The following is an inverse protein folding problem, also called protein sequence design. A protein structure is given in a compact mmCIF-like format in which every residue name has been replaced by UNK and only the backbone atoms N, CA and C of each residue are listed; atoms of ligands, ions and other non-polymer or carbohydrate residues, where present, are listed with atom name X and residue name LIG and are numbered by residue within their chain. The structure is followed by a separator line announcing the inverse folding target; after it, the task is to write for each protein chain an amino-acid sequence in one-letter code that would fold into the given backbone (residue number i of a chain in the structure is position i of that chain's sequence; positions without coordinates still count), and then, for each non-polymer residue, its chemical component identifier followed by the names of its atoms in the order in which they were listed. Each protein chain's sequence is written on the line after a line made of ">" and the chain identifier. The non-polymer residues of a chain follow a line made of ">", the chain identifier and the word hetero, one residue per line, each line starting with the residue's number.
data_IF_292422365406
#
_entry.id   IF_292422365406
#
_cell.length_a   1.000
_cell.length_b   1.000
_cell.length_c   1.000
_cell.angle_alpha   90.00
_cell.angle_beta   90.00
_cell.angle_gamma   90.00
#
_symmetry.space_group_name_H-M   'P 1'
#
loop_
_entity.id
_entity.type
_entity.pdbx_description
1 polymer ?
#
# COMPACT_ATOMS: atom_id res chain seq x y z
N UNK A 1 1.71 -12.89 23.31
CA UNK A 1 2.66 -13.12 23.72
C UNK A 1 2.58 -13.63 22.32
N UNK A 2 3.87 -12.35 20.97
CA UNK A 2 3.72 -12.86 20.13
C UNK A 2 5.15 -13.06 19.78
N UNK A 3 5.49 -13.86 19.23
CA UNK A 3 6.60 -14.43 18.65
C UNK A 3 7.81 -13.86 18.58
N UNK A 4 8.20 -12.25 18.71
CA UNK A 4 9.34 -11.78 18.74
C UNK A 4 9.53 -11.36 19.92
N UNK A 5 9.83 -12.33 20.42
CA UNK A 5 10.98 -12.20 21.82
C UNK A 5 11.86 -11.34 22.58
N UNK A 6 12.05 -9.89 21.39
CA UNK A 6 12.57 -9.00 22.00
C UNK A 6 11.86 -8.09 20.76
N UNK A 7 10.78 -6.91 21.91
CA UNK A 7 10.01 -5.96 21.01
C UNK A 7 11.06 -5.32 20.64
N UNK A 8 11.09 -4.50 18.79
CA UNK A 8 11.83 -2.95 19.15
C UNK A 8 10.93 -2.25 20.15
N UNK A 9 11.97 -1.54 20.74
CA UNK A 9 12.18 -0.43 21.97
C UNK A 9 10.25 0.60 21.56
N UNK A 10 10.62 0.70 20.03
CA UNK A 10 9.56 1.15 19.54
C UNK A 10 8.89 1.48 18.69
N UNK A 11 7.79 0.13 19.15
CA UNK A 11 6.66 -0.67 17.97
C UNK A 11 5.51 -0.27 18.24
N UNK A 12 4.34 0.11 17.68
CA UNK A 12 2.82 0.02 17.91
C UNK A 12 2.53 -0.92 17.26
N UNK A 13 1.65 -1.36 17.78
CA UNK A 13 0.58 -2.75 16.59
C UNK A 13 -0.78 -1.86 16.92
N UNK A 14 -1.28 -2.04 15.37
CA UNK A 14 -2.74 -1.93 15.41
C UNK A 14 -3.54 -2.96 14.57
N UNK A 15 -4.73 -3.16 15.68
CA UNK A 15 -5.57 -4.17 14.74
C UNK A 15 -7.33 -3.95 14.64
N UNK A 16 -8.08 -3.89 14.28
CA UNK A 16 -9.44 -3.46 13.92
C UNK A 16 -9.99 -5.21 13.42
N UNK A 17 -10.53 -5.92 14.68
CA UNK A 17 -10.95 -6.99 14.43
C UNK A 17 -12.41 -7.07 13.49
N UNK A 18 -12.64 -5.89 13.28
CA UNK A 18 -14.23 -5.59 12.62
C UNK A 18 -14.00 -5.68 10.93
N UNK A 19 -13.07 -4.71 10.62
CA UNK A 19 -12.50 -5.00 9.45
C UNK A 19 -11.33 -5.87 9.12
N UNK A 20 -10.92 -6.78 9.73
CA UNK A 20 -9.79 -8.00 9.35
C UNK A 20 -8.53 -6.70 9.28
N UNK A 21 -8.36 -5.63 9.99
CA UNK A 21 -6.97 -4.80 9.76
C UNK A 21 -6.16 -4.92 10.81
N UNK A 22 -4.49 -5.33 10.21
CA UNK A 22 -3.62 -5.73 11.41
C UNK A 22 -2.78 -4.51 10.14
N UNK A 23 -1.77 -3.95 11.21
CA UNK A 23 -0.41 -3.13 11.11
C UNK A 23 0.12 -2.97 12.27
N UNK A 24 1.63 -2.31 11.90
CA UNK A 24 2.22 -1.84 12.72
C UNK A 24 3.20 -0.27 12.24
N UNK A 25 3.19 0.24 13.52
CA UNK A 25 4.20 1.08 13.28
C UNK A 25 5.36 1.40 14.02
N UNK A 26 6.66 1.25 13.16
CA UNK A 26 7.97 1.20 13.96
C UNK A 26 8.66 2.48 13.60
N UNK A 27 9.52 2.92 14.63
CA UNK A 27 10.90 3.60 14.03
C UNK A 27 12.63 3.64 13.49
N UNK A 28 12.69 3.50 12.57
CA UNK A 28 13.79 2.99 12.10
C UNK A 28 15.07 4.48 12.13
N UNK A 29 16.10 4.30 13.49
CA UNK A 29 16.51 5.24 13.71
C UNK A 29 18.16 5.41 12.95
N UNK A 30 18.40 3.96 11.94
CA UNK A 30 19.49 4.85 11.05
C UNK A 30 19.23 5.04 9.56
N UNK A 31 17.97 4.60 9.50
CA UNK A 31 17.17 5.12 8.36
C UNK A 31 16.18 6.52 8.67
N UNK A 32 16.26 6.90 9.40
CA UNK A 32 15.64 8.19 10.49
C UNK A 32 14.14 8.00 9.41
N UNK A 33 13.46 7.23 9.38
CA UNK A 33 12.06 6.73 9.11
C UNK A 33 11.05 6.17 10.23
N UNK A 34 10.15 6.57 9.57
CA UNK A 34 9.08 5.69 10.41
C UNK A 34 8.33 5.33 9.41
N UNK A 35 7.95 3.82 9.79
CA UNK A 35 7.75 2.88 8.91
C UNK A 35 6.40 2.15 9.56
N UNK A 36 5.19 2.71 8.25
CA UNK A 36 3.36 2.03 9.00
C UNK A 36 3.72 1.02 8.10
N UNK A 37 3.59 -0.31 8.52
CA UNK A 37 3.47 -1.77 7.78
C UNK A 37 1.79 -2.04 7.61
N UNK A 38 1.22 -2.44 6.62
CA UNK A 38 -0.16 -2.53 6.70
C UNK A 38 -0.30 -4.05 5.81
N UNK A 39 -0.95 -5.52 6.97
CA UNK A 39 -1.11 -5.91 6.78
C UNK A 39 -2.59 -6.23 5.32
N UNK A 40 -2.62 -7.51 4.61
CA UNK A 40 -3.19 -7.89 4.00
C UNK A 40 -4.09 -8.50 4.36
N UNK A 41 -5.75 -8.68 4.39
CA UNK A 41 -6.56 -9.85 5.08
C UNK A 41 -6.21 -11.73 4.60
N UNK A 42 -6.72 -12.21 5.51
CA UNK A 42 -6.78 -13.40 5.30
C UNK A 42 -7.49 -14.33 4.05
N UNK A 43 -8.91 -13.20 3.79
CA UNK A 43 -9.99 -13.19 2.70
C UNK A 43 -9.67 -11.78 1.79
N UNK A 44 -8.43 -11.96 1.34
CA UNK A 44 -8.16 -11.02 -0.07
C UNK A 44 -9.16 -10.98 -1.03
N UNK A 45 -10.23 -11.89 -1.77
CA UNK A 45 -10.76 -12.78 -2.30
C UNK A 45 -11.93 -11.81 -1.81
N UNK A 46 -12.52 -12.24 -0.62
CA UNK A 46 -13.68 -12.01 -0.23
C UNK A 46 -14.02 -10.77 -0.35
N UNK A 47 -12.47 -9.50 0.51
CA UNK A 47 -12.94 -8.23 0.09
C UNK A 47 -12.28 -7.53 -0.64
N UNK A 48 -11.78 -7.94 -1.89
CA UNK A 48 -11.87 -7.25 -3.54
C UNK A 48 -13.15 -8.08 -4.45
N UNK A 49 -13.31 -9.28 -4.43
CA UNK A 49 -14.56 -9.60 -5.10
C UNK A 49 -15.96 -9.12 -4.31
N UNK A 50 -15.99 -9.61 -3.60
CA UNK A 50 -17.67 -9.59 -2.48
C UNK A 50 -17.63 -8.41 -2.01
N UNK A 51 -16.84 -7.20 -1.49
CA UNK A 51 -16.76 -6.04 -1.61
C UNK A 51 -17.58 -5.31 -2.60
N UNK A 52 -18.46 -4.60 -3.02
CA UNK A 52 -19.07 -4.21 -3.72
C UNK A 52 -18.39 -3.27 -5.24
N UNK A 53 -17.22 -3.72 -4.89
CA UNK A 53 -16.67 -2.70 -5.92
C UNK A 53 -16.81 -1.44 -6.18
N UNK A 54 -17.30 -0.48 -5.24
CA UNK A 54 -18.21 0.35 -5.29
C UNK A 54 -16.95 1.88 -5.10
N UNK A 55 -16.93 2.60 -6.45
CA UNK A 55 -15.98 4.03 -6.08
C UNK A 55 -17.06 5.19 -4.87
N UNK A 56 -16.21 5.36 -3.72
CA UNK A 56 -16.86 6.46 -3.00
C UNK A 56 -15.94 7.63 -2.63
N UNK A 57 -16.50 8.37 -2.56
CA UNK A 57 -15.89 9.54 -2.39
C UNK A 57 -14.61 9.68 -1.43
N UNK A 58 -13.23 9.75 -1.71
CA UNK A 58 -11.79 9.94 -0.45
C UNK A 58 -12.16 10.94 0.41
N UNK A 59 -12.95 10.28 1.70
CA UNK A 59 -12.85 11.10 2.96
C UNK A 59 -12.93 10.41 4.08
N UNK A 60 -11.51 11.34 4.46
CA UNK A 60 -11.04 10.60 5.63
C UNK A 60 -9.68 11.49 6.73
N UNK A 61 -10.17 11.37 7.75
CA UNK A 61 -9.16 12.03 8.87
C UNK A 61 -7.96 13.24 7.98
N UNK A 62 -8.81 14.39 8.17
CA UNK A 62 -7.22 15.18 8.02
C UNK A 62 -7.11 15.37 6.35
N UNK A 63 -7.62 14.25 5.63
CA UNK A 63 -7.63 14.35 3.99
C UNK A 63 -8.65 15.59 3.43
N UNK A 64 -7.67 15.89 2.14
CA UNK A 64 -8.47 17.37 1.16
C UNK A 64 -7.82 16.66 0.02
N UNK A 65 -8.22 16.31 -0.82
CA UNK A 65 -7.94 15.94 -2.47
C UNK A 65 -8.88 16.76 -3.03
N UNK A 66 -8.19 16.63 -4.54
CA UNK A 66 -8.98 17.49 -5.58
C UNK A 66 -10.51 16.87 -5.60
N UNK A 67 -11.86 17.33 -6.39
CA UNK A 67 -12.79 16.82 -6.73
C UNK A 67 -13.38 15.83 -7.39
N UNK A 68 -14.00 14.80 -7.19
CA UNK A 68 -13.97 13.57 -7.31
C UNK A 68 -12.88 12.37 -7.81
N UNK A 69 -12.12 12.92 -6.46
CA UNK A 69 -11.05 11.21 -6.18
C UNK A 69 -12.12 10.76 -5.79
N UNK A 70 -11.93 9.36 -6.24
CA UNK A 70 -12.86 8.47 -5.42
C UNK A 70 -11.89 6.46 -5.50
N UNK A 71 -11.85 6.37 -4.46
CA UNK A 71 -11.36 4.93 -3.80
C UNK A 71 -12.23 3.97 -3.39
N UNK A 72 -12.03 2.83 -3.31
CA UNK A 72 -12.71 1.37 -3.32
C UNK A 72 -13.45 1.35 -1.84
N UNK A 73 -14.65 1.44 -1.38
CA UNK A 73 -15.09 1.76 -0.52
C UNK A 73 -14.91 0.57 0.77
N UNK A 74 -14.12 -0.76 0.38
CA UNK A 74 -13.94 -1.70 1.27
C UNK A 74 -12.39 -1.05 1.61
N UNK A 75 -11.67 -0.36 0.97
CA UNK A 75 -10.25 -0.05 1.20
C UNK A 75 -10.47 0.93 2.50
N UNK A 76 -10.92 2.09 1.78
CA UNK A 76 -11.75 3.17 2.78
C UNK A 76 -12.09 2.44 4.07
N UNK A 77 -13.33 2.03 4.04
CA UNK A 77 -13.40 1.83 5.38
C UNK A 77 -12.37 1.29 6.88
N UNK A 78 -11.52 0.07 5.64
CA UNK A 78 -10.93 -0.68 6.43
C UNK A 78 -9.51 0.51 6.92
N UNK A 79 -9.08 1.41 5.71
CA UNK A 79 -8.14 2.09 6.29
C UNK A 79 -8.24 3.34 7.68
N UNK A 80 -9.93 3.75 7.67
CA UNK A 80 -10.83 4.48 8.13
C UNK A 80 -10.89 3.99 9.70
N UNK A 81 -10.73 2.83 9.67
CA UNK A 81 -10.87 1.84 11.06
C UNK A 81 -9.62 2.10 11.81
N UNK A 82 -8.64 2.46 11.46
CA UNK A 82 -7.24 2.82 12.27
C UNK A 82 -6.76 3.84 11.62
N UNK A 83 -7.25 4.69 11.19
CA UNK A 83 -6.40 6.20 10.69
C UNK A 83 -6.42 7.05 11.93
N UNK A 84 -6.95 7.60 12.63
CA UNK A 84 -7.35 8.46 13.25
C UNK A 84 -6.28 8.02 14.45
N UNK A 85 -5.77 6.41 14.79
CA UNK A 85 -4.96 5.85 15.95
C UNK A 85 -3.52 5.74 15.35
N UNK A 86 -3.36 5.98 14.00
CA UNK A 86 -2.21 5.84 13.62
C UNK A 86 -1.58 6.91 13.13
N UNK A 87 -2.42 8.46 12.75
CA UNK A 87 -2.15 9.73 12.10
C UNK A 87 -1.65 10.21 13.99
N UNK A 88 -2.29 9.99 15.45
CA UNK A 88 -1.77 10.75 16.14
C UNK A 88 -0.62 9.80 16.67
N UNK A 89 -0.40 8.61 16.54
CA UNK A 89 0.68 7.73 16.99
C UNK A 89 2.23 8.59 16.20
N UNK A 90 1.86 8.87 14.79
CA UNK A 90 2.79 9.16 13.60
C UNK A 90 3.53 10.88 14.15
N UNK A 91 2.11 11.26 14.56
CA UNK A 91 2.14 13.00 15.35
C UNK A 91 3.29 13.38 16.32
N UNK A 92 3.04 12.28 17.42
CA UNK A 92 4.14 12.32 18.59
C UNK A 92 5.11 11.53 18.46
N UNK A 93 5.53 10.77 17.39
CA UNK A 93 6.83 10.76 17.03
C UNK A 93 7.62 11.57 16.60
N UNK A 94 6.95 12.35 15.63
CA UNK A 94 7.10 13.77 14.50
C UNK A 94 7.88 14.52 15.21
N UNK A 95 6.64 14.86 16.99
CA UNK A 95 7.26 15.66 17.88
C UNK A 95 8.91 15.43 18.67
N UNK A 96 9.07 14.65 18.46
CA UNK A 96 10.38 13.80 18.85
C UNK A 96 11.33 13.82 17.79
N UNK A 97 11.05 13.39 17.18
CA UNK A 97 11.62 13.70 15.74
C UNK A 97 11.32 14.12 14.50
N UNK A 98 11.60 15.71 14.77
CA UNK A 98 10.61 16.53 13.32
C UNK A 98 11.59 16.34 11.97
N UNK A 99 13.15 15.43 11.86
CA UNK A 99 13.53 15.50 10.71
C UNK A 99 13.41 13.96 9.85
N UNK A 100 12.60 12.94 10.75
CA UNK A 100 11.88 12.13 10.27
C UNK A 100 11.32 11.34 9.24
N UNK A 101 11.33 10.45 8.40
CA UNK A 101 10.52 10.39 7.14
C UNK A 101 9.77 9.68 7.59
N UNK A 102 8.58 9.42 6.52
CA UNK A 102 7.60 8.61 6.46
C UNK A 102 7.83 7.20 5.78
N UNK A 103 7.74 5.82 5.75
CA UNK A 103 7.42 5.24 4.73
C UNK A 103 6.56 4.58 5.11
N UNK A 104 5.35 3.94 4.44
CA UNK A 104 4.18 3.45 4.10
C UNK A 104 4.21 2.11 3.06
N UNK A 105 4.14 0.87 4.19
CA UNK A 105 4.41 -0.38 2.96
C UNK A 105 2.98 -1.72 3.29
N UNK A 106 3.09 -1.88 2.57
CA UNK A 106 1.97 -3.12 2.68
C UNK A 106 2.22 -3.97 1.38
N UNK A 107 1.31 -5.77 1.68
CA UNK A 107 1.36 -6.76 0.57
C UNK A 107 -0.01 -6.78 0.10
N UNK A 108 -0.59 -7.20 -1.13
CA UNK A 108 -1.77 -7.47 -1.38
C UNK A 108 -2.98 -6.12 -1.03
N UNK A 109 -4.05 -6.64 -0.42
CA UNK A 109 -4.81 -5.61 0.53
C UNK A 109 -3.87 -4.61 1.03
N UNK A 110 -2.82 -4.92 2.02
CA UNK A 110 -2.59 -4.00 2.96
C UNK A 110 -1.41 -3.34 1.85
N UNK A 111 -1.23 -3.53 0.68
CA UNK A 111 -0.58 -2.44 -0.19
C UNK A 111 -1.20 -1.00 -0.99
N UNK A 112 -2.87 -1.43 -0.99
CA UNK A 112 -3.92 -0.29 -1.25
C UNK A 112 -4.20 0.25 0.17
N UNK A 113 -4.13 -0.08 1.45
CA UNK A 113 -4.26 0.32 2.81
C UNK A 113 -2.97 1.23 3.07
N UNK A 114 -2.05 0.39 2.12
CA UNK A 114 -0.67 1.96 2.77
C UNK A 114 -0.85 3.17 1.82
N UNK A 115 -1.24 2.80 0.65
CA UNK A 115 -1.28 4.13 -0.59
C UNK A 115 -2.51 4.85 0.38
N UNK A 116 -3.60 4.92 0.63
CA UNK A 116 -4.23 5.39 1.68
C UNK A 116 -3.70 6.15 2.73
N UNK A 117 -2.97 5.32 3.45
CA UNK A 117 -2.04 5.51 4.73
C UNK A 117 -1.49 7.14 4.20
N UNK A 118 -0.59 6.70 3.08
CA UNK A 118 0.63 7.36 2.28
C UNK A 118 -0.15 8.96 2.26
N UNK A 119 -1.25 8.83 1.75
CA UNK A 119 -2.41 10.12 1.10
C UNK A 119 -2.56 10.70 2.09
N UNK A 120 -2.87 9.87 3.54
CA UNK A 120 -3.56 10.48 4.18
C UNK A 120 -2.67 11.46 5.17
N UNK A 121 -1.31 10.69 5.49
CA UNK A 121 0.01 11.01 6.54
C UNK A 121 0.77 12.47 5.49
N UNK A 122 0.62 12.04 4.21
CA UNK A 122 1.15 13.70 3.29
C UNK A 122 0.05 14.70 3.69
N UNK A 123 -1.04 14.91 4.09
CA UNK A 123 -1.96 16.07 4.07
C UNK A 123 -2.00 15.70 5.41
N UNK A 124 -1.79 15.12 6.64
CA UNK A 124 -1.80 15.98 7.79
C UNK A 124 -0.29 16.31 8.37
N UNK A 125 0.96 15.82 7.74
CA UNK A 125 2.34 16.33 7.67
C UNK A 125 3.09 16.60 7.20
N UNK A 126 2.06 17.98 5.73
CA UNK A 126 3.10 18.39 4.92
C UNK A 126 4.19 19.02 4.59
N UNK A 127 4.72 18.97 5.74
CA UNK A 127 6.37 19.05 5.76
C UNK A 127 7.11 17.89 5.60
N UNK A 128 6.17 16.88 6.38
CA UNK A 128 7.50 15.50 6.33
C UNK A 128 7.13 14.84 5.24
N UNK A 129 8.38 14.37 4.41
CA UNK A 129 8.23 13.70 3.20
C UNK A 129 7.87 11.99 3.72
N UNK A 130 7.16 11.98 2.66
CA UNK A 130 6.26 10.12 2.76
C UNK A 130 6.63 9.99 1.44
N UNK A 131 7.17 8.54 1.52
CA UNK A 131 7.47 6.91 0.84
C UNK A 131 6.11 6.15 0.60
N UNK A 132 5.71 5.05 -0.33
CA UNK A 132 4.76 3.99 -0.30
C UNK A 132 5.50 3.08 -1.07
N UNK A 133 5.72 2.06 -0.46
CA UNK A 133 5.62 0.93 -1.24
C UNK A 133 4.74 -0.49 -1.04
N UNK A 134 3.84 -0.68 -2.52
CA UNK A 134 2.98 -1.73 -2.19
C UNK A 134 3.40 -3.13 -2.89
N UNK A 135 3.13 -4.31 -2.81
CA UNK A 135 3.54 -5.51 -3.14
C UNK A 135 2.19 -6.12 -3.63
N UNK A 136 2.32 -6.46 -4.94
CA UNK A 136 0.65 -6.97 -5.72
C UNK A 136 -0.49 -6.32 -5.02
N UNK A 137 -0.25 -5.14 -5.05
CA UNK A 137 -1.76 -4.27 -4.46
C UNK A 137 -2.82 -4.09 -5.64
N UNK A 138 -3.99 -4.69 -5.71
CA UNK A 138 -4.95 -4.21 -6.18
C UNK A 138 -4.96 -2.85 -6.55
N UNK A 139 -5.73 -2.13 -7.81
CA UNK A 139 -6.32 -0.91 -7.99
C UNK A 139 -7.13 -0.06 -7.27
N UNK A 140 -6.57 1.14 -6.49
CA UNK A 140 -7.31 1.36 -5.04
C UNK A 140 -8.13 2.43 -5.67
N UNK A 141 -7.88 2.84 -6.54
CA UNK A 141 -9.16 4.08 -6.97
C UNK A 141 -9.37 4.13 -8.04
N UNK A 142 -9.49 5.68 -8.80
CA UNK A 142 -10.27 6.15 -9.98
C UNK A 142 -9.10 6.73 -10.74
N UNK A 143 -8.77 6.77 -11.78
CA UNK A 143 -8.46 8.21 -12.32
C UNK A 143 -7.99 9.11 -11.91
N UNK A 144 -8.65 10.16 -11.31
CA UNK A 144 -8.53 10.94 -10.69
C UNK A 144 -7.49 11.04 -9.13
N UNK A 145 -8.01 9.79 -8.35
CA UNK A 145 -6.84 9.24 -7.84
C UNK A 145 -5.74 9.50 -8.17
N UNK A 146 -5.54 8.41 -8.95
CA UNK A 146 -4.70 8.27 -9.83
C UNK A 146 -3.52 9.16 -9.89
N UNK A 147 -4.34 10.25 -10.94
CA UNK A 147 -3.68 11.27 -10.88
C UNK A 147 -3.13 12.20 -9.83
N UNK A 148 -3.83 12.06 -9.06
CA UNK A 148 -3.55 12.99 -7.64
C UNK A 148 -2.42 12.25 -6.89
N UNK A 149 -2.09 11.06 -7.10
CA UNK A 149 -1.04 10.16 -6.17
C UNK A 149 0.29 10.70 -7.08
N UNK A 150 -0.18 10.34 -8.35
CA UNK A 150 0.98 10.59 -8.90
C UNK A 150 1.97 12.02 -9.27
N UNK A 151 0.62 13.18 -9.07
CA UNK A 151 0.81 14.68 -8.69
C UNK A 151 2.06 14.82 -7.24
N UNK A 152 1.58 14.10 -6.50
CA UNK A 152 2.11 14.19 -5.43
C UNK A 152 3.42 13.63 -5.15
N UNK A 153 3.54 12.31 -5.01
CA UNK A 153 4.30 11.43 -5.24
C UNK A 153 5.24 11.20 -6.07
N UNK A 154 5.12 11.28 -7.28
CA UNK A 154 5.99 11.04 -8.12
C UNK A 154 6.58 9.67 -7.98
N UNK A 155 7.61 9.66 -8.38
CA UNK A 155 8.64 8.44 -7.87
C UNK A 155 8.72 7.40 -6.17
N UNK A 156 8.18 8.25 -5.50
CA UNK A 156 7.58 8.55 -3.51
C UNK A 156 6.65 7.14 -3.76
N UNK A 157 5.60 6.83 -4.83
CA UNK A 157 4.84 5.62 -4.70
C UNK A 157 4.93 4.59 -6.17
N UNK A 158 5.77 3.78 -4.97
CA UNK A 158 6.18 2.78 -5.86
C UNK A 158 5.28 1.33 -6.08
N UNK A 159 5.07 0.42 -6.55
CA UNK A 159 4.47 -0.41 -7.00
C UNK A 159 4.98 -1.54 -7.43
N UNK A 160 5.12 -2.77 -6.48
CA UNK A 160 5.88 -4.00 -7.01
C UNK A 160 5.06 -5.08 -7.27
N UNK A 161 5.27 -6.14 -8.75
CA UNK A 161 4.17 -6.66 -9.31
C UNK A 161 5.64 -7.93 -9.49
N UNK A 162 4.92 -8.74 -9.10
CA UNK A 162 5.65 -10.46 -9.20
C UNK A 162 5.37 -10.89 -10.42
N UNK A 163 6.25 -11.48 -11.66
CA UNK A 163 5.38 -12.48 -12.71
C UNK A 163 3.88 -12.60 -13.34
N UNK A 164 3.26 -13.06 -12.89
CA UNK A 164 2.21 -13.07 -13.61
C UNK A 164 1.09 -13.23 -12.47
N UNK A 165 1.30 -12.29 -11.07
CA UNK A 165 0.15 -12.01 -10.04
C UNK A 165 -1.06 -11.22 -10.80
N UNK A 166 -2.20 -12.09 -10.76
CA UNK A 166 -3.38 -11.32 -10.87
C UNK A 166 -4.02 -10.67 -10.35
N UNK A 167 -3.52 -10.11 -9.06
CA UNK A 167 -4.31 -9.49 -7.70
C UNK A 167 -4.07 -8.02 -8.44
N UNK A 168 -3.18 -7.21 -8.94
CA UNK A 168 -2.56 -6.11 -9.56
C UNK A 168 -4.15 -5.84 -10.38
N UNK A 169 -4.16 -6.62 -11.84
CA UNK A 169 -5.52 -6.72 -12.17
C UNK A 169 -7.11 -6.76 -12.38
N UNK A 170 -6.83 -7.20 -10.71
CA UNK A 170 -8.09 -7.98 -10.65
C UNK A 170 -9.24 -7.45 -10.48
N UNK A 171 -8.92 -5.86 -10.25
CA UNK A 171 -10.17 -5.11 -10.51
C UNK A 171 -10.09 -4.55 -12.02
N UNK A 172 -11.14 -4.71 -12.77
CA UNK A 172 -10.84 -4.09 -14.33
C UNK A 172 -11.20 -2.66 -14.25
N UNK A 173 -10.01 -2.35 -14.99
CA UNK A 173 -10.35 -0.34 -15.81
C UNK A 173 -11.65 -0.12 -16.03
N UNK A 174 -12.48 -1.03 -16.51
CA UNK A 174 -13.62 -0.75 -17.32
C UNK A 174 -14.71 -0.14 -15.76
N UNK A 175 -14.38 -0.82 -14.98
CA UNK A 175 -15.00 -0.55 -13.81
C UNK A 175 -14.76 1.30 -12.70
N UNK A 176 -14.03 1.74 -13.71
CA UNK A 176 -13.60 3.24 -13.67
C UNK A 176 -12.15 3.28 -12.69
N UNK A 177 -11.21 1.96 -12.43
CA UNK A 177 -10.12 2.41 -11.62
C UNK A 177 -9.30 2.02 -12.15
N UNK A 178 -7.83 2.48 -11.72
CA UNK A 178 -7.01 3.07 -12.29
C UNK A 178 -5.49 2.68 -11.06
N UNK A 179 -4.18 2.22 -11.42
CA UNK A 179 -3.39 2.35 -10.96
C UNK A 179 -2.92 3.24 -10.91
N UNK A 180 -1.63 3.91 -10.08
CA UNK A 180 -0.80 4.92 -9.74
C UNK A 180 0.52 4.56 -9.84
N UNK A 181 1.59 5.64 -9.72
CA UNK A 181 2.35 5.23 -9.70
C UNK A 181 3.49 4.75 -10.33
N UNK A 182 4.84 4.83 -10.27
CA UNK A 182 6.19 3.74 -10.94
C UNK A 182 6.01 2.41 -10.53
N UNK A 183 5.40 1.35 -11.49
CA UNK A 183 5.63 -0.29 -11.38
C UNK A 183 7.35 -0.78 -11.59
N UNK A 184 7.08 -1.50 -10.63
CA UNK A 184 8.92 -2.15 -10.52
C UNK A 184 7.86 -3.78 -11.04
N UNK A 185 8.35 -3.93 -12.54
CA UNK A 185 7.83 -5.90 -12.75
C UNK A 185 8.98 -6.58 -12.89
N UNK A 186 8.69 -7.56 -11.51
CA UNK A 186 9.53 -8.74 -11.08
C UNK A 186 8.98 -10.06 -12.68
N UNK A 187 9.10 -9.57 -13.88
CA UNK A 187 9.11 -10.88 -14.58
C UNK A 187 9.23 -11.95 -15.34
N UNK A 188 10.76 -12.04 -14.22
CA UNK A 188 11.44 -13.46 -14.41
C UNK A 188 12.19 -13.70 -13.30
N UNK A 189 12.39 -15.30 -12.98
CA UNK A 189 12.47 -15.51 -11.24
C UNK A 189 13.98 -16.04 -11.85
N UNK A 190 14.72 -16.08 -10.80
CA UNK A 190 14.79 -15.06 -9.31
C UNK A 190 14.90 -13.48 -9.81
N UNK A 191 14.21 -13.25 -8.92
CA UNK A 191 13.84 -11.58 -8.85
C UNK A 191 15.28 -10.62 -8.67
N UNK A 192 16.08 -10.02 -9.59
CA UNK A 192 16.87 -9.69 -9.87
C UNK A 192 16.93 -7.98 -10.60
N UNK A 193 18.32 -6.97 -10.39
CA UNK A 193 17.90 -5.93 -10.83
C UNK A 193 18.05 -5.82 -12.64
N UNK A 194 18.76 -7.42 -13.08
CA UNK A 194 18.14 -7.63 -14.39
C UNK A 194 16.75 -8.14 -14.95
N UNK A 195 16.16 -8.72 -13.91
CA UNK A 195 14.99 -9.61 -14.23
C UNK A 195 13.72 -8.35 -13.80
N UNK A 196 13.89 -6.78 -13.13
CA UNK A 196 13.11 -6.65 -12.85
C UNK A 196 12.82 -5.11 -13.56
N UNK A 197 12.08 -4.76 -14.21
CA UNK A 197 11.37 -3.76 -15.11
C UNK A 197 11.07 -1.87 -14.58
N UNK A 198 11.61 -1.57 -14.75
CA UNK A 198 11.02 -0.03 -13.85
C UNK A 198 9.97 0.49 -15.28
N UNK A 199 8.83 0.03 -15.16
CA UNK A 199 7.36 0.78 -16.41
C UNK A 199 7.60 1.92 -16.26
N UNK A 200 6.40 3.00 -17.22
CA UNK A 200 6.10 3.99 -17.53
C UNK A 200 5.49 4.42 -15.95
N UNK A 201 5.88 5.85 -15.54
CA UNK A 201 5.49 6.48 -13.74
C UNK A 201 3.48 6.94 -14.51
N UNK A 202 2.85 6.86 -15.77
CA UNK A 202 1.74 6.08 -15.67
C UNK A 202 0.39 5.69 -14.99
N UNK A 203 1.28 4.24 -14.40
CA UNK A 203 0.50 3.38 -13.35
C UNK A 203 -0.38 2.52 -14.53
N UNK A 204 -0.01 2.79 -15.86
CA UNK A 204 -1.04 1.15 -16.64
C UNK A 204 0.14 0.92 -17.46
N UNK A 205 1.09 1.05 -17.43
CA UNK A 205 1.88 0.54 -18.58
C UNK A 205 1.73 -1.10 -19.40
N UNK A 206 1.57 -0.40 -20.47
CA UNK A 206 1.34 -1.96 -21.61
C UNK A 206 2.25 -3.09 -21.84
N UNK A 207 3.19 -2.43 -21.47
CA UNK A 207 4.59 -3.00 -21.60
C UNK A 207 5.10 -4.03 -20.17
N UNK A 208 4.55 -3.18 -18.78
CA UNK A 208 4.52 -3.77 -17.89
C UNK A 208 3.35 -5.47 -17.69
N UNK A 209 3.17 -5.31 -16.52
CA UNK A 209 2.12 -6.44 -16.24
C UNK A 209 0.81 -5.95 -16.11
N UNK A 210 0.37 -4.78 -16.59
CA UNK A 210 -1.04 -4.88 -17.50
C UNK A 210 -1.10 -5.36 -18.54
N UNK A 211 0.25 -5.98 -19.11
CA UNK A 211 -0.16 -6.48 -20.29
C UNK A 211 -0.58 -8.27 -20.01
N UNK A 212 -0.71 -8.60 -18.65
CA UNK A 212 -0.87 -10.16 -18.17
C UNK A 212 -2.45 -9.94 -17.63
N UNK A 213 -3.83 -10.50 -18.87
CA UNK A 213 -5.28 -10.40 -18.27
C UNK A 213 -4.96 -11.13 -16.27
N UNK A 214 -5.60 -10.76 -15.66
CA UNK A 214 -5.97 -11.32 -14.39
C UNK A 214 -6.57 -12.76 -14.33
N UNK A 215 -5.96 -14.13 -13.86
CA UNK A 215 -6.47 -14.90 -13.35
C UNK A 215 -7.04 -15.98 -12.08
N UNK A 216 -7.20 -13.66 -11.08
CA UNK A 216 -7.44 -13.98 -9.78
C UNK A 216 -5.86 -14.41 -9.53
N UNK A 217 -6.14 -14.94 -7.79
CA UNK A 217 -4.72 -14.66 -7.13
C UNK A 217 -4.14 -15.99 -7.34
N UNK A 218 -2.87 -16.29 -7.90
CA UNK A 218 -2.08 -17.14 -7.87
C UNK A 218 -0.90 -17.52 -7.04
N UNK A 219 0.04 -18.27 -7.26
CA UNK A 219 1.23 -18.38 -6.97
C UNK A 219 2.08 -16.78 -6.82
N UNK A 220 2.14 -16.75 -7.72
CA UNK A 220 2.49 -15.26 -7.89
C UNK A 220 2.68 -13.85 -6.88
N UNK A 221 1.60 -14.50 -6.50
CA UNK A 221 0.83 -13.57 -5.56
C UNK A 221 1.71 -13.48 -4.36
N UNK A 222 2.53 -14.75 -4.33
CA UNK A 222 2.94 -14.92 -2.52
C UNK A 222 4.23 -15.32 -2.51
N UNK A 223 5.01 -13.89 -3.78
CA UNK A 223 6.55 -14.27 -3.72
C UNK A 223 6.96 -13.16 -4.01
N UNK A 224 7.56 -12.36 -3.47
CA UNK A 224 7.87 -10.97 -3.97
C UNK A 224 9.60 -10.60 -3.62
N UNK A 225 10.58 -10.56 -4.47
CA UNK A 225 12.09 -10.45 -3.69
C UNK A 225 12.87 -11.69 -3.74
N UNK A 226 11.87 -12.43 -4.23
CA UNK A 226 12.20 -13.97 -2.87
C UNK A 226 11.79 -14.29 -1.80
N UNK A 227 11.09 -13.34 -1.54
CA UNK A 227 10.58 -13.38 -0.09
C UNK A 227 9.69 -14.04 0.08
N UNK A 228 8.51 -14.99 0.25
CA UNK A 228 7.22 -15.61 0.84
C UNK A 228 6.50 -14.63 1.27
N UNK A 229 5.82 -14.31 1.47
CA UNK A 229 4.72 -13.40 2.30
C UNK A 229 4.52 -14.34 3.49
N UNK A 230 4.46 -13.45 4.54
CA UNK A 230 3.84 -14.02 6.03
C UNK A 230 5.85 -14.90 6.19
N UNK A 231 6.69 -14.96 5.55
CA UNK A 231 7.68 -15.47 6.65
C UNK A 231 8.28 -14.54 7.42
N UNK A 232 8.20 -15.03 8.96
CA UNK A 232 8.58 -14.46 9.83
C UNK A 232 10.41 -13.82 9.30
N UNK A 233 10.72 -12.66 9.72
CA UNK A 233 11.89 -11.86 9.60
C UNK A 233 12.70 -11.82 11.38
N UNK A 234 12.15 -11.69 12.30
CA UNK A 234 12.56 -11.95 13.70
C UNK A 234 13.45 -12.67 13.75
N UNK A 235 15.06 -12.39 13.39
CA UNK A 235 16.27 -13.67 13.97
C UNK A 235 16.47 -12.49 15.08
#
# INVERSE_FOLDING_TARGET
>A
MDACGHRPETGTEFSNPLTDVQGFVARDDNRKEIVVALRGSASVTDMIINSQLVLVPLESPGVRVPSGTRVHSGFLLAWDSIAAEIILTIGKELVIYPEYSIATTGHSLGGSLALLAAVSLQQNFKTTSVRTYSYGAPRTGNKVFSDYVNATFAEDASRVVHGNDGVPTIIPRQLGYHHHGVEYWQYESPSSEETTMKCDPVGEDPEGSASIPSQGINVAHTTYFGILVGTPFCF
#
